data_IF_690358148441
#
_entry.id   IF_690358148441
#
_cell.length_a   1.000
_cell.length_b   1.000
_cell.length_c   1.000
_cell.angle_alpha   90.00
_cell.angle_beta   90.00
_cell.angle_gamma   90.00
#
_symmetry.space_group_name_H-M   'P 1'
#
loop_
_entity.id
_entity.type
_entity.pdbx_description
1 polymer ?
#
# COMPACT_ATOMS: atom_id res chain seq x y z
N UNK A 1 17.65 -2.70 -66.05
CA UNK A 1 16.61 -2.74 -65.81
C UNK A 1 15.75 -1.66 -66.81
N UNK A 2 16.64 -0.83 -67.38
CA UNK A 2 16.52 0.50 -68.08
C UNK A 2 16.48 -0.33 -69.61
N UNK A 3 16.57 -1.22 -69.71
CA UNK A 3 16.61 -1.88 -71.43
C UNK A 3 14.82 -2.16 -71.88
N UNK A 4 13.96 -2.58 -71.38
CA UNK A 4 12.75 -2.79 -71.54
C UNK A 4 12.48 -4.80 -71.11
N UNK A 5 13.90 -4.92 -71.01
CA UNK A 5 13.79 -6.71 -71.34
C UNK A 5 13.30 -7.30 -69.84
N UNK A 6 12.29 -7.45 -69.03
CA UNK A 6 12.09 -8.19 -68.18
C UNK A 6 10.60 -8.67 -67.95
N UNK A 7 10.71 -10.10 -67.66
CA UNK A 7 9.16 -10.62 -67.78
C UNK A 7 7.98 -9.68 -66.70
N UNK A 8 7.33 -10.01 -67.06
CA UNK A 8 6.01 -9.44 -66.92
C UNK A 8 5.38 -10.27 -66.11
N UNK A 9 5.48 -11.44 -66.15
CA UNK A 9 5.03 -12.55 -65.26
C UNK A 9 5.43 -12.24 -63.57
N UNK A 10 6.68 -11.54 -63.64
CA UNK A 10 7.49 -11.62 -62.55
C UNK A 10 6.03 -10.70 -61.10
N UNK A 11 5.72 -9.67 -61.95
CA UNK A 11 4.63 -8.49 -60.88
C UNK A 11 3.33 -9.11 -61.21
N UNK A 12 2.88 -10.19 -62.02
CA UNK A 12 0.93 -10.58 -62.04
C UNK A 12 0.76 -10.59 -60.64
N UNK A 13 -0.26 -10.34 -60.11
CA UNK A 13 -0.73 -9.93 -58.92
C UNK A 13 -0.23 -9.26 -58.05
N UNK A 14 0.91 -9.04 -57.84
CA UNK A 14 1.88 -8.05 -57.14
C UNK A 14 1.44 -6.42 -57.13
N UNK A 15 2.13 -5.65 -56.34
CA UNK A 15 1.55 -4.55 -55.83
C UNK A 15 3.15 -3.98 -55.70
N UNK A 16 3.69 -3.15 -56.79
CA UNK A 16 5.14 -2.70 -57.32
C UNK A 16 4.76 -1.11 -56.86
N UNK A 17 5.29 -0.74 -56.03
CA UNK A 17 5.61 0.49 -55.55
C UNK A 17 6.81 1.36 -56.64
N UNK A 18 6.96 2.48 -57.24
CA UNK A 18 7.86 2.68 -58.15
C UNK A 18 7.70 4.29 -57.45
N UNK A 19 8.79 4.81 -57.45
CA UNK A 19 9.21 6.00 -57.16
C UNK A 19 10.61 6.74 -56.61
N UNK A 20 10.70 8.07 -57.11
CA UNK A 20 12.31 8.97 -56.87
C UNK A 20 12.74 8.78 -55.43
N UNK A 21 13.29 7.85 -55.05
CA UNK A 21 14.17 8.09 -54.03
C UNK A 21 15.47 8.95 -54.24
N UNK A 22 15.40 9.99 -54.13
CA UNK A 22 16.72 11.17 -54.35
C UNK A 22 17.28 12.02 -53.11
N UNK A 23 18.44 11.64 -52.33
CA UNK A 23 19.21 12.37 -51.01
C UNK A 23 18.61 14.00 -51.24
N UNK A 24 18.17 14.24 -52.37
CA UNK A 24 18.51 15.53 -52.03
C UNK A 24 16.35 16.13 -52.04
N UNK A 25 15.46 15.01 -52.34
CA UNK A 25 14.34 15.26 -52.46
C UNK A 25 13.63 15.52 -50.61
N UNK A 26 14.65 15.42 -50.08
CA UNK A 26 13.88 15.20 -48.48
C UNK A 26 12.79 14.52 -48.36
N UNK A 27 12.59 13.32 -49.23
CA UNK A 27 11.45 12.22 -49.07
C UNK A 27 11.78 11.28 -47.95
N UNK A 28 12.85 11.76 -47.02
CA UNK A 28 13.28 11.00 -45.59
C UNK A 28 12.67 11.22 -44.41
N UNK A 29 11.94 10.17 -43.91
CA UNK A 29 11.32 10.42 -42.46
C UNK A 29 11.74 9.58 -41.32
N UNK A 30 11.72 9.90 -40.14
CA UNK A 30 12.06 9.10 -39.02
C UNK A 30 11.16 7.91 -38.73
N UNK A 31 11.58 6.94 -38.69
CA UNK A 31 10.61 5.57 -38.40
C UNK A 31 10.66 4.72 -37.31
N UNK A 32 10.36 4.08 -36.48
CA UNK A 32 11.00 3.20 -35.12
C UNK A 32 11.32 2.23 -36.54
N UNK A 33 10.85 1.64 -37.35
CA UNK A 33 11.37 0.62 -37.72
C UNK A 33 12.81 0.71 -38.77
N UNK A 34 13.15 1.64 -39.33
CA UNK A 34 14.54 1.68 -39.78
C UNK A 34 15.55 1.24 -38.74
N UNK A 35 15.76 0.06 -38.25
CA UNK A 35 16.64 -0.69 -37.60
C UNK A 35 17.98 -1.41 -38.61
N UNK A 36 18.90 -0.68 -39.14
CA UNK A 36 20.06 -1.86 -39.56
C UNK A 36 21.65 -0.79 -39.17
N UNK A 37 21.60 -1.66 -38.22
CA UNK A 37 23.28 -0.90 -37.23
C UNK A 37 23.01 0.17 -36.94
N UNK A 38 22.51 0.91 -36.46
CA UNK A 38 23.41 1.41 -34.87
C UNK A 38 23.47 3.36 -35.89
N UNK A 39 22.81 3.38 -36.85
CA UNK A 39 22.88 5.14 -37.71
C UNK A 39 21.11 5.59 -37.35
N UNK A 40 21.30 6.49 -36.96
CA UNK A 40 19.68 7.13 -37.58
C UNK A 40 19.38 6.77 -38.70
N UNK A 41 18.31 6.07 -39.05
CA UNK A 41 17.70 5.81 -40.19
C UNK A 41 16.57 6.23 -40.66
N UNK A 42 16.43 6.98 -41.97
CA UNK A 42 15.66 7.30 -42.29
C UNK A 42 14.62 6.75 -43.12
N UNK A 43 13.56 6.80 -43.57
CA UNK A 43 13.05 5.75 -44.06
C UNK A 43 12.50 6.41 -45.82
N UNK A 44 12.64 6.02 -46.59
CA UNK A 44 12.10 6.52 -47.89
C UNK A 44 10.83 6.67 -47.73
N UNK A 45 9.89 7.74 -48.17
CA UNK A 45 8.53 7.38 -48.75
C UNK A 45 7.56 6.84 -49.14
N UNK A 46 8.49 6.66 -49.96
CA UNK A 46 7.93 5.09 -51.15
C UNK A 46 7.66 3.62 -50.03
N UNK A 47 8.69 3.51 -49.06
CA UNK A 47 9.03 2.21 -48.51
C UNK A 47 8.25 2.03 -47.36
N UNK A 48 7.84 3.65 -47.03
CA UNK A 48 6.51 4.03 -45.78
C UNK A 48 5.40 3.69 -46.47
N UNK A 49 4.72 3.97 -47.42
CA UNK A 49 3.97 3.36 -47.95
C UNK A 49 3.35 2.15 -48.22
N UNK A 50 4.52 1.27 -49.33
CA UNK A 50 5.13 -0.04 -48.86
C UNK A 50 4.38 -0.72 -47.78
N UNK A 51 4.69 -0.25 -46.77
CA UNK A 51 4.63 -1.14 -45.00
C UNK A 51 3.71 -0.66 -44.69
N UNK A 52 2.28 0.71 -44.77
CA UNK A 52 1.13 0.83 -44.65
C UNK A 52 0.60 -0.38 -45.54
N UNK A 53 0.44 0.05 -47.05
CA UNK A 53 -0.19 -1.10 -47.85
C UNK A 53 -0.24 -3.00 -47.21
N UNK A 54 1.08 -3.06 -47.45
CA UNK A 54 1.16 -4.53 -46.38
C UNK A 54 0.61 -4.42 -45.28
N UNK A 55 0.76 -3.71 -44.59
CA UNK A 55 -0.04 -3.85 -43.02
C UNK A 55 -1.38 -3.60 -43.13
N UNK A 56 -2.28 -3.15 -44.11
CA UNK A 56 -3.96 -2.76 -44.81
C UNK A 56 -4.23 -4.57 -45.23
N UNK A 57 -2.89 -5.04 -46.38
CA UNK A 57 -2.94 -5.72 -47.22
C UNK A 57 -3.35 -7.40 -46.14
N UNK A 58 -2.57 -7.09 -45.48
CA UNK A 58 -2.46 -8.33 -44.35
C UNK A 58 -3.05 -8.51 -42.80
N UNK A 59 -3.74 -7.31 -43.09
CA UNK A 59 -4.75 -7.02 -41.91
C UNK A 59 -3.86 -7.11 -40.57
N UNK A 60 -2.91 -6.86 -40.12
CA UNK A 60 -1.50 -6.59 -39.36
C UNK A 60 -1.68 -5.08 -38.53
N UNK A 61 -2.95 -4.58 -38.90
CA UNK A 61 -2.89 -3.19 -38.35
C UNK A 61 -3.43 -3.86 -37.18
N UNK A 62 -2.98 -2.49 -35.97
CA UNK A 62 -3.69 -2.81 -34.54
C UNK A 62 -4.78 -2.19 -34.99
N UNK A 63 -5.86 -3.02 -34.46
CA UNK A 63 -7.55 -1.96 -34.69
C UNK A 63 -7.59 -1.19 -32.80
N UNK A 64 -7.53 -0.04 -33.24
CA UNK A 64 -8.17 0.49 -31.91
C UNK A 64 -9.17 0.12 -30.90
N UNK A 65 -9.22 -0.37 -30.00
CA UNK A 65 -10.66 -0.82 -29.20
C UNK A 65 -11.60 0.50 -29.44
N UNK A 66 -12.92 -0.46 -29.39
CA UNK A 66 -14.23 0.53 -29.62
C UNK A 66 -14.47 1.40 -28.63
N UNK A 67 -14.68 2.68 -28.34
CA UNK A 67 -14.96 3.45 -27.26
C UNK A 67 -16.24 3.64 -26.62
N UNK A 68 -17.24 2.64 -26.35
CA UNK A 68 -17.85 2.04 -25.88
C UNK A 68 -17.28 1.36 -24.66
N UNK A 69 -16.64 -0.04 -25.89
CA UNK A 69 -15.73 -1.36 -24.73
C UNK A 69 -14.77 -0.21 -23.58
N UNK A 70 -14.33 0.37 -24.00
CA UNK A 70 -13.50 1.30 -22.71
C UNK A 70 -14.24 2.35 -21.99
N UNK A 71 -14.90 2.33 -22.05
CA UNK A 71 -16.25 3.31 -21.07
C UNK A 71 -16.67 2.10 -20.20
N UNK A 72 -17.22 0.90 -20.56
CA UNK A 72 -17.53 -0.11 -19.72
C UNK A 72 -16.39 -0.65 -18.93
N UNK A 73 -15.28 -0.87 -19.40
CA UNK A 73 -14.18 -0.91 -18.47
C UNK A 73 -13.79 -0.22 -17.81
N UNK A 74 -13.73 1.21 -17.75
CA UNK A 74 -14.03 2.71 -16.83
C UNK A 74 -15.19 2.22 -15.73
N UNK A 75 -16.15 2.45 -16.17
CA UNK A 75 -17.14 2.07 -15.18
C UNK A 75 -17.13 0.79 -14.60
N UNK A 76 -16.71 -0.62 -14.84
CA UNK A 76 -16.63 -1.90 -13.73
C UNK A 76 -15.60 -1.45 -13.18
N UNK A 77 -14.01 -0.93 -13.46
CA UNK A 77 -13.34 -0.49 -12.42
C UNK A 77 -13.42 0.52 -11.77
N UNK A 78 -14.81 1.47 -11.69
CA UNK A 78 -14.71 2.44 -10.78
C UNK A 78 -15.84 1.57 -9.48
N UNK A 79 -16.36 0.73 -10.29
CA UNK A 79 -16.80 -0.31 -9.29
C UNK A 79 -16.27 -1.78 -8.72
N UNK A 80 -15.44 -1.89 -9.10
CA UNK A 80 -14.65 -2.65 -8.25
C UNK A 80 -13.74 -1.67 -6.96
N UNK A 81 -13.54 -0.82 -7.30
CA UNK A 81 -12.69 0.06 -6.56
C UNK A 81 -13.42 0.54 -5.44
N UNK A 82 -14.93 1.04 -5.62
CA UNK A 82 -15.94 1.56 -4.80
C UNK A 82 -16.27 -0.08 -3.75
N UNK A 83 -16.40 -1.42 -4.34
CA UNK A 83 -16.69 -2.33 -4.03
C UNK A 83 -15.54 -2.81 -2.72
N UNK A 84 -14.31 -2.47 -3.48
CA UNK A 84 -13.03 -3.00 -2.25
C UNK A 84 -12.84 -2.29 -1.43
N UNK A 85 -13.57 -0.60 -1.65
CA UNK A 85 -13.48 0.50 -0.37
C UNK A 85 -14.46 0.56 0.87
N UNK A 86 -15.67 -0.35 0.52
CA UNK A 86 -16.75 -0.92 1.40
C UNK A 86 -16.51 -2.17 1.68
N UNK A 87 -15.85 -2.89 0.68
CA UNK A 87 -15.77 -4.04 1.83
C UNK A 87 -14.79 -4.45 2.82
N UNK A 88 -13.75 -3.01 2.85
CA UNK A 88 -12.52 -3.10 3.48
C UNK A 88 -13.25 -2.57 4.56
N UNK A 89 -14.38 -1.61 4.99
CA UNK A 89 -14.55 -1.25 6.13
C UNK A 89 -15.07 -2.31 6.32
N UNK A 90 -15.99 -3.15 6.13
CA UNK A 90 -17.06 -4.09 6.44
C UNK A 90 -16.09 -5.41 7.02
N UNK A 91 -15.03 -5.67 6.70
CA UNK A 91 -14.17 -7.28 7.06
C UNK A 91 -12.93 -6.88 7.27
N UNK A 92 -11.81 -6.09 8.26
CA UNK A 92 -10.67 -5.86 8.19
C UNK A 92 -9.56 -7.30 7.95
N UNK A 93 -9.97 -8.32 8.47
CA UNK A 93 -9.70 -9.11 8.42
C UNK A 93 -9.05 -10.23 7.10
N UNK A 94 -10.33 -9.51 5.62
CA UNK A 94 -10.47 -10.33 4.66
C UNK A 94 -9.73 -9.59 3.91
N UNK A 95 -8.94 -8.66 3.61
CA UNK A 95 -8.08 -7.77 2.82
C UNK A 95 -7.44 -9.04 2.13
N UNK A 96 -6.71 -9.93 2.39
CA UNK A 96 -5.70 -10.92 1.34
C UNK A 96 -6.59 -11.09 0.54
N UNK A 97 -8.01 -11.71 0.71
CA UNK A 97 -8.72 -11.89 -0.36
C UNK A 97 -9.25 -11.17 -1.79
N UNK A 98 -9.14 -9.81 -1.20
CA UNK A 98 -8.97 -8.86 -2.53
C UNK A 98 -7.74 -8.56 -3.07
N UNK A 99 -6.80 -8.67 -2.17
CA UNK A 99 -5.44 -8.54 -2.96
C UNK A 99 -5.84 -9.76 -4.05
N UNK A 100 -5.85 -10.71 -3.71
CA UNK A 100 -5.62 -11.95 -4.52
C UNK A 100 -6.70 -12.12 -5.65
N UNK A 101 -7.79 -11.50 -5.87
CA UNK A 101 -8.71 -11.46 -6.64
C UNK A 101 -8.19 -10.42 -7.59
N UNK A 102 -7.58 -9.15 -7.12
CA UNK A 102 -6.67 -8.17 -8.04
C UNK A 102 -5.85 -8.63 -9.01
N UNK A 103 -4.89 -9.63 -8.65
CA UNK A 103 -4.11 -10.22 -9.04
C UNK A 103 -4.65 -11.18 -10.33
N UNK A 104 -5.60 -12.27 -10.26
CA UNK A 104 -6.29 -13.06 -10.96
C UNK A 104 -6.68 -12.21 -12.15
N UNK A 105 -7.45 -11.26 -11.58
CA UNK A 105 -7.81 -10.06 -12.78
C UNK A 105 -6.83 -9.78 -13.45
N UNK A 106 -6.03 -9.54 -12.92
CA UNK A 106 -4.15 -8.64 -14.12
C UNK A 106 -3.61 -10.24 -14.45
N UNK A 107 -3.95 -11.43 -14.36
CA UNK A 107 -3.43 -12.51 -14.98
C UNK A 107 -4.60 -12.84 -15.95
N UNK A 108 -5.61 -12.61 -15.80
CA UNK A 108 -6.55 -12.77 -17.03
C UNK A 108 -6.39 -11.73 -18.42
N UNK A 109 -6.02 -10.27 -17.63
CA UNK A 109 -5.65 -9.34 -18.50
C UNK A 109 -4.64 -10.02 -19.58
N UNK A 110 -3.06 -10.36 -18.98
CA UNK A 110 -1.97 -10.76 -19.69
C UNK A 110 -2.22 -11.75 -20.34
N UNK A 111 -2.78 -13.11 -19.90
CA UNK A 111 -3.39 -13.90 -21.38
C UNK A 111 -3.82 -13.59 -22.31
N UNK A 112 -5.12 -12.19 -22.16
CA UNK A 112 -5.61 -11.81 -23.32
C UNK A 112 -4.60 -11.46 -24.14
N UNK A 113 -4.01 -10.29 -23.71
CA UNK A 113 -2.89 -9.53 -24.08
C UNK A 113 -1.93 -10.25 -24.93
N UNK A 114 -1.42 -11.43 -24.03
CA UNK A 114 -0.47 -11.89 -25.25
C UNK A 114 -0.95 -12.91 -26.16
N UNK A 115 -2.50 -13.80 -25.95
CA UNK A 115 -3.23 -14.71 -27.03
C UNK A 115 -3.87 -13.70 -28.24
N UNK A 116 -4.53 -12.74 -27.89
CA UNK A 116 -5.35 -11.73 -28.85
C UNK A 116 -4.92 -10.47 -29.25
N UNK A 117 -3.59 -10.44 -28.92
CA UNK A 117 -2.93 -9.08 -29.42
C UNK A 117 -3.74 -7.91 -29.13
N UNK A 118 -4.34 -7.52 -28.10
CA UNK A 118 -5.51 -6.81 -28.10
C UNK A 118 -4.94 -6.03 -27.16
N UNK A 119 -4.14 -4.83 -27.64
CA UNK A 119 -3.47 -3.43 -26.79
C UNK A 119 -4.48 -2.61 -25.80
N UNK A 120 -4.54 -3.74 -25.06
CA UNK A 120 -5.84 -2.85 -23.96
C UNK A 120 -5.34 -2.01 -23.07
N UNK A 121 -5.92 -0.95 -22.98
CA UNK A 121 -5.52 0.31 -22.05
C UNK A 121 -5.83 -0.26 -20.63
N UNK A 122 -4.97 -1.25 -20.44
CA UNK A 122 -4.75 -1.94 -18.71
C UNK A 122 -4.16 -0.67 -17.93
N UNK A 123 -3.54 0.13 -18.12
CA UNK A 123 -3.33 0.99 -17.68
C UNK A 123 -4.43 1.09 -16.01
N UNK A 124 -5.30 0.95 -16.44
CA UNK A 124 -6.40 1.76 -14.96
C UNK A 124 -5.63 0.12 -13.97
N UNK A 125 -5.87 -1.18 -14.19
CA UNK A 125 -5.55 -2.26 -13.22
C UNK A 125 -3.91 -2.20 -12.83
N UNK A 126 -3.04 -1.88 -13.34
CA UNK A 126 -1.44 -1.34 -12.93
C UNK A 126 -1.85 -0.41 -11.92
N UNK A 127 -3.18 1.18 -12.27
CA UNK A 127 -3.01 2.08 -11.23
C UNK A 127 -3.48 1.61 -10.16
N UNK A 128 -4.60 0.49 -10.25
CA UNK A 128 -5.44 0.47 -8.89
C UNK A 128 -4.02 -0.70 -8.30
N UNK A 129 -3.67 -1.82 -8.85
CA UNK A 129 -2.80 -2.06 -7.98
C UNK A 129 -1.73 -1.41 -7.37
N UNK A 130 -1.30 -0.35 -7.69
CA UNK A 130 -0.17 0.73 -7.31
C UNK A 130 -1.07 1.51 -6.33
N UNK A 131 -2.14 2.00 -6.41
CA UNK A 131 -3.16 2.42 -5.26
C UNK A 131 -3.51 1.75 -4.18
N UNK A 132 -3.60 0.01 -4.50
CA UNK A 132 -4.22 -0.77 -3.47
C UNK A 132 -2.98 -0.98 -2.61
N UNK A 133 -1.60 -0.81 -2.40
CA UNK A 133 -0.97 -1.39 -1.13
C UNK A 133 -0.55 -0.41 -0.39
N UNK A 134 -0.65 1.54 -0.49
CA UNK A 134 -0.86 2.30 0.58
C UNK A 134 -2.23 1.93 1.18
N UNK A 135 -3.73 1.33 0.44
CA UNK A 135 -4.39 1.34 1.75
C UNK A 135 -4.49 0.09 2.05
N UNK A 136 -3.37 -1.05 1.81
CA UNK A 136 -3.29 -1.79 2.38
C UNK A 136 -2.38 -1.36 3.92
N UNK A 137 -1.20 -0.73 3.33
CA UNK A 137 -0.08 -0.30 4.92
C UNK A 137 -1.40 0.28 5.61
N UNK A 138 -2.09 1.42 5.48
CA UNK A 138 -3.47 2.19 6.42
C UNK A 138 -4.02 1.17 7.12
N UNK A 139 -4.63 0.59 6.47
CA UNK A 139 -5.59 -0.73 7.34
C UNK A 139 -4.59 -1.64 8.37
N UNK A 140 -3.08 -2.08 7.80
CA UNK A 140 -2.23 -2.72 8.58
C UNK A 140 -2.07 -1.53 10.43
N UNK A 141 -1.75 -0.84 9.69
CA UNK A 141 -1.48 0.59 11.03
C UNK A 141 -2.58 0.70 11.95
N UNK A 142 -3.92 0.59 11.15
CA UNK A 142 -5.82 0.52 11.79
C UNK A 142 -5.49 -0.56 12.76
N UNK A 143 -5.28 -1.88 12.07
CA UNK A 143 -5.68 -3.08 13.01
C UNK A 143 -4.14 -3.06 14.35
N UNK A 144 -3.12 -2.45 14.15
CA UNK A 144 -2.29 -2.41 15.26
C UNK A 144 -2.41 -1.19 16.46
N UNK A 145 -3.08 -0.40 15.58
CA UNK A 145 -3.67 0.78 16.89
C UNK A 145 -4.45 0.46 17.27
N UNK A 146 -5.71 -0.62 16.96
CA UNK A 146 -6.60 -1.04 17.98
C UNK A 146 -6.27 -1.98 18.68
N UNK A 147 -5.24 -2.54 18.05
CA UNK A 147 -4.58 -3.72 19.11
C UNK A 147 -3.75 -2.74 20.34
N UNK A 148 -3.12 -2.18 20.34
CA UNK A 148 -2.44 -1.19 21.24
C UNK A 148 -3.30 -0.13 22.29
N UNK A 149 -4.81 0.06 21.60
CA UNK A 149 -5.42 0.62 22.05
C UNK A 149 -6.25 0.17 23.27
N UNK A 150 -6.74 -1.66 22.64
CA UNK A 150 -7.03 -2.54 23.55
C UNK A 150 -6.05 -2.87 24.74
N UNK A 151 -4.86 -3.12 24.26
CA UNK A 151 -4.19 -3.55 25.19
C UNK A 151 -3.88 -2.41 26.45
N UNK A 152 -4.15 -1.32 25.93
CA UNK A 152 -3.82 0.29 26.68
C UNK A 152 -5.28 0.38 27.26
N UNK A 153 -6.46 -0.38 27.04
CA UNK A 153 -7.49 0.14 27.65
C UNK A 153 -7.55 -1.51 28.82
N UNK A 154 -7.24 -2.41 28.28
CA UNK A 154 -7.16 -3.30 29.57
C UNK A 154 -6.11 -2.88 30.38
N UNK A 155 -7.16 -2.52 31.70
CA UNK A 155 -5.75 -2.60 32.43
C UNK A 155 -5.38 -0.74 32.92
N UNK A 156 -6.74 0.21 33.50
CA UNK A 156 -6.25 0.57 34.36
C UNK A 156 -6.33 -0.38 35.35
N UNK A 157 -5.18 -0.35 36.37
CA UNK A 157 -5.35 -1.25 37.21
C UNK A 157 -6.75 -1.56 38.04
N UNK A 158 -7.23 -2.57 38.28
CA UNK A 158 -7.90 -2.98 39.19
C UNK A 158 -7.14 -2.92 40.71
N UNK A 159 -7.51 -1.47 40.65
CA UNK A 159 -6.79 -1.14 42.71
C UNK A 159 -8.35 -1.90 42.66
N UNK A 160 -8.12 -3.22 44.07
CA UNK A 160 -9.05 -3.59 44.59
C UNK A 160 -9.35 -2.07 45.31
N UNK A 161 -10.77 -1.58 45.40
CA UNK A 161 -11.21 -0.90 46.20
C UNK A 161 -10.21 -0.45 47.68
N UNK A 162 -9.28 1.15 47.01
CA UNK A 162 -8.03 1.35 48.17
C UNK A 162 -9.11 1.52 49.05
N UNK A 163 -9.61 1.72 49.61
CA UNK A 163 -10.68 2.17 50.90
C UNK A 163 -10.55 0.69 52.23
N UNK A 164 -10.48 -0.53 51.23
CA UNK A 164 -10.68 -1.86 51.45
C UNK A 164 -9.06 -1.68 52.25
N UNK A 165 -8.15 -1.44 51.31
CA UNK A 165 -6.45 -1.41 51.88
C UNK A 165 -6.05 -0.50 53.16
N UNK A 166 -6.57 0.41 52.23
CA UNK A 166 -6.17 1.54 53.84
C UNK A 166 -6.94 1.42 54.97
N UNK A 167 -8.30 1.09 54.86
CA UNK A 167 -8.59 0.82 56.01
C UNK A 167 -8.14 -0.58 56.94
N UNK A 168 -7.78 -1.58 55.98
CA UNK A 168 -7.32 -2.86 56.82
C UNK A 168 -5.63 -2.42 57.62
N UNK A 169 -4.65 -1.75 57.57
CA UNK A 169 -3.62 -1.38 57.02
C UNK A 169 -3.62 0.16 58.14
N UNK A 170 -4.47 0.71 58.37
CA UNK A 170 -4.55 2.41 59.55
C UNK A 170 -3.84 2.93 59.04
N UNK A 171 -4.02 3.00 57.02
CA UNK A 171 -2.96 4.11 56.23
C UNK A 171 -3.79 5.17 56.31
N UNK A 172 -3.07 6.24 56.89
CA UNK A 172 -3.02 7.50 56.90
C UNK A 172 -3.33 8.41 55.78
N UNK A 173 -3.99 9.50 55.71
CA UNK A 173 -4.18 10.28 53.78
C UNK A 173 -2.77 10.86 53.77
N UNK A 174 -2.15 10.88 54.45
CA UNK A 174 -0.74 11.57 53.73
C UNK A 174 0.09 10.14 53.28
N UNK A 175 -0.48 9.12 53.83
CA UNK A 175 0.86 8.03 53.60
C UNK A 175 -0.66 6.90 52.39
N UNK A 176 -1.73 7.20 52.15
CA UNK A 176 -1.96 7.26 51.27
C UNK A 176 -2.00 8.09 49.36
N UNK A 177 -1.49 9.09 49.52
CA UNK A 177 -1.05 9.99 49.11
C UNK A 177 0.43 9.84 48.32
N UNK A 178 0.77 9.38 49.13
CA UNK A 178 2.29 8.85 49.16
C UNK A 178 2.53 6.84 48.15
N UNK A 179 1.48 6.53 48.73
CA UNK A 179 1.53 5.42 48.12
C UNK A 179 0.76 5.24 46.88
N UNK A 180 -0.04 6.15 46.39
CA UNK A 180 -0.59 6.59 44.97
C UNK A 180 0.87 6.70 43.99
N UNK A 181 1.46 8.05 44.55
CA UNK A 181 2.80 8.62 43.74
C UNK A 181 4.13 7.02 43.57
N UNK A 182 4.29 6.21 44.28
CA UNK A 182 4.75 5.13 44.14
C UNK A 182 4.53 4.32 43.22
N UNK A 183 3.02 4.14 43.15
CA UNK A 183 2.63 3.19 42.44
C UNK A 183 2.70 3.61 40.74
N UNK A 184 2.40 4.66 40.66
CA UNK A 184 2.83 5.37 39.28
C UNK A 184 3.84 5.38 39.08
N UNK A 185 5.11 4.70 39.80
CA UNK A 185 6.36 4.94 39.32
C UNK A 185 7.28 6.41 39.80
N UNK A 186 6.86 6.87 40.50
CA UNK A 186 7.61 7.99 41.00
C UNK A 186 8.27 7.38 41.86
N UNK A 187 9.98 7.95 42.05
CA UNK A 187 11.12 8.56 43.26
C UNK A 187 10.64 8.95 44.14
N UNK A 188 11.38 8.59 45.35
CA UNK A 188 10.87 9.53 46.32
C UNK A 188 11.57 10.83 46.21
N UNK A 189 12.35 11.14 45.54
CA UNK A 189 12.86 12.51 45.06
C UNK A 189 11.83 13.10 44.55
N UNK A 190 11.03 12.60 43.90
CA UNK A 190 10.08 13.26 42.72
C UNK A 190 8.68 13.51 43.59
N UNK A 191 8.66 12.61 44.99
CA UNK A 191 7.78 12.22 45.15
C UNK A 191 7.57 13.30 46.58
N UNK A 192 8.68 14.16 47.10
CA UNK A 192 9.05 14.83 47.87
C UNK A 192 8.71 16.16 46.94
N UNK A 193 9.21 16.54 45.71
CA UNK A 193 8.83 17.75 45.47
C UNK A 193 7.52 17.71 45.09
N UNK A 194 6.92 16.84 44.43
CA UNK A 194 5.65 17.02 44.30
C UNK A 194 4.33 17.22 45.31
N UNK A 195 5.08 16.09 46.58
CA UNK A 195 4.10 16.74 47.79
C UNK A 195 4.78 17.85 48.75
N UNK A 196 5.36 19.15 48.15
CA UNK A 196 6.30 19.97 48.85
C UNK A 196 6.85 19.52 50.41
N UNK A 197 7.73 18.07 50.34
CA UNK A 197 8.21 17.60 51.46
C UNK A 197 9.29 17.63 51.47
N UNK A 198 10.55 16.90 52.17
CA UNK A 198 11.58 17.19 52.20
C UNK A 198 12.10 15.39 52.06
N UNK A 199 12.96 14.80 51.24
CA UNK A 199 13.43 13.58 50.95
C UNK A 199 13.42 12.68 52.32
N UNK A 200 13.77 13.25 52.90
CA UNK A 200 13.83 12.38 54.40
C UNK A 200 12.31 12.26 55.10
N UNK A 201 11.28 13.22 55.01
CA UNK A 201 9.79 13.04 55.31
C UNK A 201 8.93 12.29 54.64
N UNK A 202 9.78 11.68 53.18
CA UNK A 202 8.92 10.67 52.03
C UNK A 202 9.48 9.36 52.88
N UNK A 203 11.08 9.49 52.86
CA UNK A 203 11.71 8.03 53.27
C UNK A 203 10.86 7.79 54.45
N UNK A 204 10.79 8.55 55.71
CA UNK A 204 10.07 7.89 57.02
C UNK A 204 8.80 7.79 56.78
N UNK A 205 7.68 8.58 55.79
CA UNK A 205 6.34 7.98 55.34
C UNK A 205 6.26 6.32 54.35
N UNK A 206 7.60 6.26 53.77
CA UNK A 206 7.58 5.03 53.43
C UNK A 206 7.94 4.02 54.31
N UNK A 207 8.77 4.01 54.97
CA UNK A 207 9.25 3.22 56.08
C UNK A 207 7.81 2.95 57.49
N UNK A 208 7.18 3.73 57.33
CA UNK A 208 6.01 3.58 57.95
C UNK A 208 4.81 2.58 57.40
N UNK A 209 4.56 3.07 56.22
CA UNK A 209 3.88 2.34 55.32
C UNK A 209 4.00 0.94 55.41
N UNK A 210 5.86 0.48 55.16
CA UNK A 210 6.41 -0.95 55.07
C UNK A 210 5.96 -1.28 56.37
N UNK A 211 6.16 -0.65 57.45
CA UNK A 211 5.98 -1.27 59.03
C UNK A 211 4.50 -1.75 58.84
N UNK A 212 3.13 -0.81 58.69
CA UNK A 212 2.12 -0.91 58.68
C UNK A 212 1.75 -2.43 57.56
N UNK A 213 2.43 -2.16 56.70
CA UNK A 213 1.22 -3.31 55.67
C UNK A 213 2.81 -4.69 55.86
N UNK A 214 3.51 -4.90 56.38
CA UNK A 214 4.36 -6.08 56.75
C UNK A 214 5.52 -6.34 55.40
N UNK A 215 5.66 -5.54 54.65
CA UNK A 215 6.47 -5.68 53.71
C UNK A 215 8.00 -5.03 53.39
N UNK A 216 8.43 -5.46 52.70
CA UNK A 216 10.29 -4.95 52.44
C UNK A 216 10.39 -3.88 51.39
N UNK A 217 9.27 -3.80 50.15
CA UNK A 217 10.29 -3.14 49.08
C UNK A 217 8.59 -2.67 48.20
N UNK A 218 9.29 -2.00 47.78
CA UNK A 218 8.33 -1.51 46.62
C UNK A 218 7.45 -2.22 45.64
N UNK A 219 8.15 -3.55 45.72
CA UNK A 219 7.43 -4.34 44.68
C UNK A 219 6.05 -5.37 45.34
N UNK A 220 6.96 -5.54 46.41
CA UNK A 220 5.79 -6.16 47.38
C UNK A 220 4.88 -5.26 47.45
N UNK A 221 4.58 -4.14 47.51
CA UNK A 221 3.61 -3.10 48.15
C UNK A 221 3.08 -3.01 46.49
N UNK A 222 3.54 -3.01 44.95
CA UNK A 222 2.44 -3.11 44.15
C UNK A 222 1.84 -4.43 44.21
N UNK A 223 2.44 -5.85 44.27
CA UNK A 223 2.01 -7.04 44.46
C UNK A 223 0.87 -6.99 45.27
N UNK A 224 0.73 -6.52 46.82
CA UNK A 224 -0.57 -6.90 47.54
C UNK A 224 -1.68 -5.34 47.50
N UNK A 225 -1.13 -4.99 46.41
CA UNK A 225 -2.05 -3.16 45.83
C UNK A 225 -3.13 -4.16 44.82
N UNK A 226 -2.22 -4.90 43.95
CA UNK A 226 -2.34 -5.56 42.56
C UNK A 226 -3.51 -6.85 43.27
N UNK A 227 -3.11 -7.53 43.99
CA UNK A 227 -3.50 -9.08 44.87
C UNK A 227 -4.50 -9.49 45.74
N UNK A 228 -5.20 -8.27 46.32
CA UNK A 228 -6.43 -8.05 46.52
C UNK A 228 -7.40 -8.35 45.79
N UNK A 229 -7.92 -9.39 45.45
CA UNK A 229 -8.74 -10.10 44.79
C UNK A 229 -8.74 -11.43 45.25
#
# INVERSE_FOLDING_TARGET
>A
LFQGNFDKAIFRDKLVLIGPTFVLSRDFHFTPFADFKGLEQRMPGIEIHAAIIENILYGRHYKSTPSPILFIFVLFSLFLISGCYLFSQLYPKRFLLVGLFLLITFGLNLILFFHARYFFASWPVFFFLILYAPLLELVFISIQNRSLQNLLKEKPLNMPDPTAFFKKFDISKREQEIIYLLVQGMTNEEIGKKLFISLSTVKKHVYNIYQKTHIKNKVELMNLMQGLS
#
